data_IF_270117914767
#
_entry.id   IF_270117914767
#
_cell.length_a   1.000
_cell.length_b   1.000
_cell.length_c   1.000
_cell.angle_alpha   90.00
_cell.angle_beta   90.00
_cell.angle_gamma   90.00
#
_symmetry.space_group_name_H-M   'P 1'
#
loop_
_entity.id
_entity.type
_entity.pdbx_description
1 polymer ?
#
# COMPACT_ATOMS: atom_id res chain seq x y z
N UNK A 1 21.89 41.62 23.97
CA UNK A 1 21.69 40.63 24.07
C UNK A 1 20.32 39.93 25.12
N UNK A 2 19.77 39.09 24.35
CA UNK A 2 20.23 37.36 24.66
C UNK A 2 20.79 36.36 25.64
N UNK A 3 20.17 35.31 26.04
CA UNK A 3 19.18 34.46 25.60
C UNK A 3 18.21 33.66 26.52
N UNK A 4 16.91 33.49 26.41
CA UNK A 4 16.18 32.48 26.37
C UNK A 4 16.15 31.16 27.52
N UNK A 5 15.34 30.93 27.79
CA UNK A 5 13.79 30.06 27.08
C UNK A 5 13.58 29.27 28.21
N UNK A 6 12.32 29.01 28.26
CA UNK A 6 11.70 27.75 28.17
C UNK A 6 9.92 28.58 28.26
N UNK A 7 9.17 28.90 27.24
CA UNK A 7 7.57 28.61 26.91
C UNK A 7 7.46 27.92 26.36
N UNK A 8 6.51 25.94 27.30
CA UNK A 8 5.99 24.89 26.54
C UNK A 8 4.59 25.77 26.76
N UNK A 9 3.83 26.37 25.57
CA UNK A 9 2.60 26.38 25.50
C UNK A 9 2.29 25.51 24.20
N UNK A 10 1.91 23.93 24.76
CA UNK A 10 1.12 23.04 23.44
C UNK A 10 -0.01 23.68 23.39
N UNK A 11 -0.28 24.91 22.47
CA UNK A 11 -1.07 24.96 21.92
C UNK A 11 -2.26 23.92 21.19
N UNK A 12 -3.68 23.94 21.85
CA UNK A 12 -4.35 23.00 20.91
C UNK A 12 -5.56 23.70 20.53
N UNK A 13 -5.02 24.28 19.25
CA UNK A 13 -6.32 25.18 18.67
C UNK A 13 -5.90 25.57 16.94
N UNK A 14 -6.25 24.38 16.14
CA UNK A 14 -6.83 24.63 15.03
C UNK A 14 -7.39 22.96 13.76
N UNK A 15 -8.39 22.66 14.10
CA UNK A 15 -8.82 22.04 12.56
C UNK A 15 -9.63 23.56 12.16
N UNK A 16 -7.80 23.51 10.98
CA UNK A 16 -8.22 24.06 9.49
C UNK A 16 -8.20 23.20 8.94
N UNK A 17 -9.96 22.87 8.33
CA UNK A 17 -9.88 22.30 6.41
C UNK A 17 -9.18 22.80 5.63
N UNK A 18 -8.15 21.76 5.06
CA UNK A 18 -6.81 21.54 3.89
C UNK A 18 -7.88 20.98 2.90
N UNK A 19 -9.19 20.71 2.48
CA UNK A 19 -9.40 20.23 1.10
C UNK A 19 -8.73 21.14 0.04
N UNK A 20 -7.56 21.47 -0.04
CA UNK A 20 -6.14 21.45 -1.49
C UNK A 20 -6.28 19.96 -2.34
N UNK A 21 -6.52 20.07 -3.33
CA UNK A 21 -6.20 18.74 -3.87
C UNK A 21 -4.88 19.28 -4.41
N UNK A 22 -4.06 18.51 -3.63
CA UNK A 22 -2.86 17.91 -3.76
C UNK A 22 -2.84 17.90 -5.52
N UNK A 23 -1.78 18.65 -5.84
CA UNK A 23 -1.41 19.27 -7.50
C UNK A 23 -0.35 17.83 -7.56
N UNK A 24 -0.94 16.50 -8.14
CA UNK A 24 0.01 15.62 -8.36
C UNK A 24 1.21 15.89 -9.10
N UNK A 25 1.98 16.15 -8.64
CA UNK A 25 3.72 16.46 -9.32
C UNK A 25 3.62 15.61 -10.68
N UNK A 26 4.03 15.75 -11.73
CA UNK A 26 3.89 14.77 -12.84
C UNK A 26 5.01 14.20 -12.95
N UNK A 27 5.18 13.33 -12.36
CA UNK A 27 6.37 12.12 -12.31
C UNK A 27 6.70 11.42 -13.87
N UNK A 28 5.52 11.20 -14.37
CA UNK A 28 5.89 10.72 -15.74
C UNK A 28 4.58 10.01 -15.81
N UNK A 29 4.38 9.45 -16.74
CA UNK A 29 3.48 8.43 -17.63
C UNK A 29 3.58 6.84 -16.57
N UNK A 30 4.63 6.53 -16.47
CA UNK A 30 5.16 5.30 -16.13
C UNK A 30 5.04 4.99 -14.69
N UNK A 31 5.06 6.46 -13.69
CA UNK A 31 4.77 6.03 -12.05
C UNK A 31 3.48 6.48 -11.51
N UNK A 32 3.31 5.53 -11.23
CA UNK A 32 1.74 5.04 -10.05
C UNK A 32 1.88 6.10 -8.77
N UNK A 33 1.10 6.78 -8.58
CA UNK A 33 1.21 6.62 -7.17
C UNK A 33 -0.30 6.37 -6.15
N UNK A 34 0.01 6.02 -5.18
CA UNK A 34 -0.75 5.15 -4.19
C UNK A 34 -2.03 6.36 -4.27
N UNK A 35 -3.46 6.04 -4.30
CA UNK A 35 -4.01 7.27 -3.53
C UNK A 35 -4.36 7.35 -2.22
N UNK A 36 -4.25 8.44 -1.95
CA UNK A 36 -3.72 9.15 -0.95
C UNK A 36 -5.24 9.12 -0.06
N UNK A 37 -5.09 8.26 0.73
CA UNK A 37 -6.51 8.46 1.96
C UNK A 37 -6.22 8.97 3.41
N UNK A 38 -6.84 9.67 4.07
CA UNK A 38 -6.35 9.33 5.59
C UNK A 38 -6.00 8.50 6.12
N UNK A 39 -6.23 7.40 6.16
CA UNK A 39 -5.54 5.88 6.47
C UNK A 39 -4.59 5.81 6.40
N UNK A 40 -3.85 6.45 4.54
CA UNK A 40 -2.71 5.83 4.44
C UNK A 40 -1.84 7.14 4.93
N UNK A 41 -1.99 8.50 4.79
CA UNK A 41 -1.25 9.68 5.65
C UNK A 41 -1.22 8.96 7.40
N UNK A 42 -1.96 8.31 8.03
CA UNK A 42 -2.28 7.82 9.42
C UNK A 42 -1.00 6.98 9.58
N UNK A 43 -0.92 6.43 8.85
CA UNK A 43 0.03 5.54 8.87
C UNK A 43 1.36 5.89 8.10
N UNK A 44 1.75 6.51 7.49
CA UNK A 44 2.94 7.23 7.33
C UNK A 44 3.53 8.25 8.31
N UNK A 45 2.15 8.63 8.86
CA UNK A 45 2.76 9.58 10.07
C UNK A 45 2.97 8.59 11.14
N UNK A 46 2.03 7.93 11.53
CA UNK A 46 2.88 6.66 12.71
C UNK A 46 4.69 6.28 11.92
N UNK A 47 4.63 5.78 10.63
CA UNK A 47 6.08 5.57 10.37
C UNK A 47 6.91 6.74 10.47
N UNK A 48 6.76 7.94 10.65
CA UNK A 48 7.64 8.95 10.55
C UNK A 48 8.06 9.75 11.65
N UNK A 49 7.10 8.79 12.67
CA UNK A 49 7.29 9.48 14.30
C UNK A 49 8.65 8.52 14.76
N UNK A 50 9.75 9.30 15.39
CA UNK A 50 10.54 8.80 16.14
C UNK A 50 10.32 8.08 17.34
N UNK A 51 8.89 8.46 18.21
CA UNK A 51 8.88 7.90 19.46
C UNK A 51 8.16 6.69 18.83
N UNK A 52 7.67 6.23 17.68
CA UNK A 52 6.96 4.99 17.54
C UNK A 52 7.96 4.03 17.86
N UNK A 53 7.52 2.76 18.77
CA UNK A 53 7.75 1.60 19.10
C UNK A 53 8.17 0.50 18.05
N UNK A 54 9.15 0.37 18.51
CA UNK A 54 9.40 -1.23 17.45
C UNK A 54 8.34 -2.20 16.89
N UNK A 55 8.09 -2.29 17.81
CA UNK A 55 6.01 -3.50 17.34
C UNK A 55 5.26 -2.56 16.14
N UNK A 56 5.22 -1.14 16.74
CA UNK A 56 4.05 -0.64 16.17
C UNK A 56 4.54 -0.30 14.88
N UNK A 57 6.05 0.12 14.63
CA UNK A 57 6.80 0.80 13.46
C UNK A 57 6.89 -0.47 12.01
N UNK A 58 6.55 -2.22 13.15
CA UNK A 58 6.79 -3.32 12.41
C UNK A 58 5.65 -3.42 11.70
N UNK A 59 4.41 -3.48 12.68
CA UNK A 59 3.01 -3.64 12.14
C UNK A 59 2.13 -2.97 11.40
N UNK A 60 2.60 -1.23 11.67
CA UNK A 60 2.17 -0.71 10.15
C UNK A 60 2.68 -0.11 8.79
N UNK A 61 3.96 -0.59 8.69
CA UNK A 61 4.83 -0.82 7.69
C UNK A 61 4.16 -2.36 7.02
N UNK A 62 4.38 -3.15 7.40
CA UNK A 62 3.40 -4.42 7.05
C UNK A 62 1.96 -4.23 6.32
N UNK A 63 1.30 -3.14 7.17
CA UNK A 63 0.06 -3.10 6.48
C UNK A 63 0.00 -1.55 5.71
N UNK A 64 1.01 -1.17 5.41
CA UNK A 64 1.61 0.27 4.33
C UNK A 64 1.75 -0.52 2.88
N UNK A 65 2.86 -2.11 3.26
CA UNK A 65 3.51 -2.36 2.42
C UNK A 65 2.62 -3.24 1.31
N UNK A 66 1.40 -4.08 2.50
CA UNK A 66 -0.10 -4.91 1.62
C UNK A 66 -0.10 -3.74 0.49
N UNK A 67 -0.65 -2.44 1.09
CA UNK A 67 -1.68 -1.60 0.12
C UNK A 67 -0.93 -1.39 -1.50
N UNK A 68 0.63 -1.48 -0.98
CA UNK A 68 1.52 -0.79 -2.11
C UNK A 68 1.55 -2.53 -3.26
N UNK A 69 1.64 -2.80 -2.70
CA UNK A 69 1.97 -4.38 -3.38
C UNK A 69 0.88 -4.83 -3.94
N UNK A 70 -0.75 -4.76 -3.74
CA UNK A 70 -2.04 -4.68 -3.92
C UNK A 70 -2.51 -3.89 -5.36
N UNK A 71 -2.03 -2.86 -5.44
CA UNK A 71 -2.07 -1.70 -5.81
C UNK A 71 -0.99 -2.14 -7.43
N UNK A 72 0.23 -2.41 -6.89
CA UNK A 72 1.21 -2.86 -8.13
C UNK A 72 0.82 -3.84 -8.64
N UNK A 73 0.12 -4.98 -7.68
CA UNK A 73 -0.11 -6.03 -8.79
C UNK A 73 -1.28 -5.54 -9.64
N UNK A 74 -2.28 -4.83 -9.60
CA UNK A 74 -3.20 -4.50 -10.17
C UNK A 74 -2.93 -3.85 -11.67
N UNK A 75 -1.63 -2.90 -11.08
CA UNK A 75 -0.86 -2.92 -13.10
C UNK A 75 -0.29 -4.09 -13.77
N UNK A 76 -0.19 -5.26 -13.43
CA UNK A 76 0.04 -6.34 -14.25
C UNK A 76 -1.08 -6.42 -15.31
N UNK A 77 -0.97 -7.24 -16.61
CA UNK A 77 -1.18 -7.57 -17.62
C UNK A 77 -2.38 -8.72 -17.55
N UNK A 78 -3.64 -8.57 -17.56
CA UNK A 78 -5.22 -9.17 -17.31
C UNK A 78 -5.70 -9.92 -18.47
N UNK A 79 -6.04 -11.04 -18.27
CA UNK A 79 -7.16 -11.51 -19.55
C UNK A 79 -8.55 -11.45 -19.12
N UNK A 80 -9.41 -11.46 -19.92
CA UNK A 80 -11.12 -12.04 -19.51
C UNK A 80 -11.42 -13.50 -19.06
N UNK A 81 -11.68 -13.91 -18.25
CA UNK A 81 -12.25 -15.73 -18.25
C UNK A 81 -13.39 -15.51 -17.52
N UNK A 82 -13.92 -16.32 -18.32
CA UNK A 82 -15.88 -16.54 -18.28
C UNK A 82 -15.61 -18.07 -16.97
N UNK A 83 -15.87 -18.31 -16.02
CA UNK A 83 -15.59 -19.09 -15.14
C UNK A 83 -17.10 -19.68 -14.71
N UNK A 84 -17.30 -21.10 -14.61
CA UNK A 84 -18.33 -21.79 -14.25
C UNK A 84 -18.55 -22.06 -13.02
N UNK A 85 -19.92 -21.48 -11.90
CA UNK A 85 -19.69 -21.61 -10.38
C UNK A 85 -20.21 -22.73 -10.21
N UNK A 86 -19.75 -23.43 -8.75
CA UNK A 86 -20.26 -24.36 -8.35
C UNK A 86 -21.91 -24.75 -8.23
N UNK A 87 -22.60 -23.35 -8.64
CA UNK A 87 -24.07 -22.98 -8.64
C UNK A 87 -24.13 -23.27 -10.43
N UNK A 88 -23.49 -23.64 -11.65
CA UNK A 88 -23.72 -23.91 -12.64
C UNK A 88 -24.45 -22.46 -13.25
N UNK A 89 -24.00 -21.28 -12.76
CA UNK A 89 -24.17 -20.07 -13.58
C UNK A 89 -22.43 -19.66 -13.96
N UNK A 90 -22.02 -19.13 -14.81
CA UNK A 90 -21.09 -18.48 -15.51
C UNK A 90 -20.67 -16.86 -14.68
N UNK A 91 -19.49 -16.90 -14.69
CA UNK A 91 -18.84 -15.72 -13.80
C UNK A 91 -17.77 -14.82 -14.94
N UNK A 92 -17.92 -14.05 -15.52
CA UNK A 92 -17.05 -13.04 -15.75
C UNK A 92 -15.79 -12.50 -15.02
N UNK A 93 -15.07 -13.23 -15.09
CA UNK A 93 -13.55 -12.72 -14.27
C UNK A 93 -12.47 -12.15 -15.42
N UNK A 94 -11.23 -12.16 -14.25
CA UNK A 94 -10.06 -12.22 -14.34
C UNK A 94 -9.46 -12.46 -14.25
N UNK A 95 -8.50 -13.12 -14.97
CA UNK A 95 -7.15 -14.03 -14.61
C UNK A 95 -5.64 -13.40 -15.01
N UNK A 96 -4.64 -13.19 -14.78
CA UNK A 96 -3.26 -12.36 -14.69
C UNK A 96 -2.72 -13.14 -15.67
N UNK A 97 -2.24 -12.74 -16.79
CA UNK A 97 -1.55 -13.30 -18.32
C UNK A 97 -0.27 -14.34 -18.24
N UNK A 98 0.47 -14.06 -17.41
CA UNK A 98 1.72 -14.66 -16.87
C UNK A 98 1.92 -14.77 -15.43
N UNK A 99 2.54 -15.49 -15.21
CA UNK A 99 3.43 -16.12 -13.60
C UNK A 99 4.23 -14.56 -13.12
N UNK A 100 4.00 -14.58 -11.91
CA UNK A 100 5.12 -13.17 -11.43
C UNK A 100 5.63 -13.48 -10.77
N UNK A 101 6.82 -12.67 -10.98
CA UNK A 101 8.30 -12.63 -9.70
C UNK A 101 8.42 -12.03 -9.25
N UNK A 102 8.92 -11.61 -8.19
CA UNK A 102 9.11 -11.05 -6.72
C UNK A 102 10.79 -10.68 -7.39
N UNK A 103 11.32 -9.76 -6.80
CA UNK A 103 12.93 -9.64 -6.66
C UNK A 103 13.05 -8.85 -5.91
N UNK A 104 14.09 -9.22 -4.49
CA UNK A 104 13.97 -8.18 -3.13
C UNK A 104 15.47 -7.62 -3.29
N UNK A 105 15.97 -6.97 -2.90
CA UNK A 105 16.87 -5.90 -2.64
C UNK A 105 17.29 -5.86 -1.06
N UNK A 106 17.91 -6.71 -0.54
CA UNK A 106 18.82 -7.05 0.25
C UNK A 106 19.00 -5.39 1.05
N UNK A 107 19.22 -5.18 2.12
CA UNK A 107 18.11 -6.42 3.21
C UNK A 107 16.57 -5.79 3.29
N UNK A 108 16.34 -4.52 3.20
CA UNK A 108 15.08 -3.35 2.89
C UNK A 108 13.94 -4.47 2.31
N UNK A 109 14.41 -5.07 1.27
CA UNK A 109 13.54 -5.75 0.27
C UNK A 109 12.79 -6.55 0.94
N UNK A 110 13.73 -7.86 1.78
CA UNK A 110 13.01 -8.59 2.57
C UNK A 110 11.95 -8.41 3.43
N UNK A 111 11.76 -7.39 3.76
CA UNK A 111 10.52 -6.95 4.70
C UNK A 111 9.45 -7.03 3.64
N UNK A 112 9.27 -6.41 2.49
CA UNK A 112 8.53 -6.72 1.77
C UNK A 112 8.12 -8.33 0.93
N UNK A 113 8.73 -9.44 1.31
CA UNK A 113 8.55 -10.67 0.63
C UNK A 113 7.52 -11.26 1.32
N UNK A 114 7.01 -11.23 2.42
CA UNK A 114 6.15 -11.55 2.89
C UNK A 114 4.97 -11.74 2.33
N UNK A 115 4.51 -10.25 2.07
CA UNK A 115 3.29 -9.57 1.81
C UNK A 115 3.04 -10.12 0.27
N UNK A 116 4.51 -10.04 -0.39
CA UNK A 116 4.12 -10.46 -1.80
C UNK A 116 3.89 -11.88 -2.81
N UNK A 117 4.51 -12.67 -1.31
CA UNK A 117 4.26 -14.36 -1.85
C UNK A 117 3.05 -14.75 -0.82
N UNK A 118 2.23 -13.77 -0.08
CA UNK A 118 1.02 -13.76 0.73
C UNK A 118 -0.16 -13.58 -0.51
N UNK A 119 -0.08 -12.33 -1.28
CA UNK A 119 -0.91 -12.18 -2.71
C UNK A 119 -0.87 -12.53 -4.07
N UNK A 120 0.73 -12.85 -4.14
CA UNK A 120 0.71 -13.91 -5.51
C UNK A 120 0.06 -15.20 -5.37
N UNK A 121 0.10 -15.79 -4.34
CA UNK A 121 -0.52 -16.95 -4.22
C UNK A 121 -1.95 -16.91 -3.94
N UNK A 122 -2.69 -15.82 -3.05
CA UNK A 122 -3.86 -15.59 -3.43
C UNK A 122 -4.55 -15.89 -5.17
N UNK A 123 -3.95 -15.02 -5.78
CA UNK A 123 -4.10 -14.59 -7.10
C UNK A 123 -4.00 -16.12 -7.83
N UNK A 124 -3.43 -17.21 -7.43
CA UNK A 124 -2.69 -18.62 -8.25
C UNK A 124 -3.86 -19.42 -8.17
N UNK A 125 -4.57 -19.30 -6.83
CA UNK A 125 -5.33 -20.23 -5.98
C UNK A 125 -6.49 -20.83 -6.98
N UNK A 126 -7.04 -19.42 -7.62
CA UNK A 126 -8.34 -19.25 -8.42
C UNK A 126 -8.53 -20.36 -9.54
N UNK A 127 -7.10 -20.56 -9.95
CA UNK A 127 -6.81 -21.27 -11.44
C UNK A 127 -6.41 -22.68 -11.47
N UNK A 128 -6.83 -23.40 -10.45
CA UNK A 128 -6.49 -24.65 -10.57
C UNK A 128 -7.71 -25.66 -9.99
N UNK A 129 -9.05 -25.04 -9.68
CA UNK A 129 -9.98 -25.82 -9.35
C UNK A 129 -10.88 -26.45 -10.55
N UNK A 130 -10.73 -26.79 -11.01
CA UNK A 130 -10.90 -27.14 -12.70
C UNK A 130 -10.16 -28.69 -12.36
#
# INVERSE_FOLDING_TARGET
MREELEKKDFDMGSMEEVSKPEKIEDFGPNVKVLPSNDQIKELQTILRDKNTSRSDFKFYADRLIRLVIEESLNQLPFSKVSITTPTGCNYDGLKYEKGNCGVSIVRSGEAMEQVFIGDVANCQHHLNSD
#
